data_IF_974190260452
#
_entry.id   IF_974190260452
#
_cell.length_a   1.000
_cell.length_b   1.000
_cell.length_c   1.000
_cell.angle_alpha   90.00
_cell.angle_beta   90.00
_cell.angle_gamma   90.00
#
_symmetry.space_group_name_H-M   'P 1'
#
loop_
_entity.id
_entity.type
_entity.pdbx_description
1 polymer ?
#
# COMPACT_ATOMS: atom_id res chain seq x y z
N UNK A 1 -53.67 9.50 44.45
CA UNK A 1 -52.40 9.70 44.60
C UNK A 1 -51.15 8.59 44.79
N UNK A 2 -50.71 8.83 43.96
CA UNK A 2 -49.32 7.87 43.81
C UNK A 2 -48.12 8.08 42.47
N UNK A 3 -47.15 8.91 42.99
CA UNK A 3 -45.85 9.11 41.24
C UNK A 3 -44.91 7.77 41.47
N UNK A 4 -45.07 7.83 40.69
CA UNK A 4 -44.11 6.16 39.52
C UNK A 4 -42.80 7.37 39.48
N UNK A 5 -41.83 6.98 40.42
CA UNK A 5 -40.91 7.36 40.46
C UNK A 5 -39.94 6.19 39.66
N UNK A 6 -38.96 6.96 38.25
CA UNK A 6 -38.49 6.42 37.62
C UNK A 6 -36.94 6.44 38.06
N UNK A 7 -36.13 4.88 39.10
CA UNK A 7 -34.82 4.81 39.49
C UNK A 7 -34.15 4.35 38.02
N UNK A 8 -33.15 5.37 37.68
CA UNK A 8 -32.04 4.50 36.57
C UNK A 8 -30.75 3.95 37.66
N UNK A 9 -30.43 2.64 37.37
CA UNK A 9 -29.68 2.13 38.02
C UNK A 9 -28.44 2.23 36.99
N UNK A 10 -27.93 3.10 37.45
CA UNK A 10 -25.86 3.38 36.45
C UNK A 10 -25.74 2.99 37.37
N UNK A 11 -24.88 1.83 37.20
CA UNK A 11 -24.15 0.61 37.54
C UNK A 11 -22.75 2.02 37.64
N UNK A 12 -22.03 1.63 38.84
CA UNK A 12 -20.78 2.38 38.78
C UNK A 12 -19.78 1.42 37.78
N UNK A 13 -18.74 2.21 37.36
CA UNK A 13 -17.61 0.92 36.73
C UNK A 13 -16.99 0.82 37.36
N UNK A 14 -15.92 -0.69 37.97
CA UNK A 14 -15.78 -1.31 39.10
C UNK A 14 -14.49 -0.40 38.63
N UNK A 15 -13.55 0.11 40.16
CA UNK A 15 -12.41 0.80 40.70
C UNK A 15 -11.36 -0.80 39.81
N UNK A 16 -10.49 0.25 38.87
CA UNK A 16 -9.40 -0.75 38.32
C UNK A 16 -8.56 -0.58 39.06
N UNK A 17 -8.28 -1.59 39.47
CA UNK A 17 -7.11 -2.13 40.19
C UNK A 17 -6.09 -2.41 39.81
N UNK A 18 -4.91 -1.20 40.15
CA UNK A 18 -3.63 -1.05 39.92
C UNK A 18 -2.69 -1.81 40.52
N UNK A 19 -1.71 -2.75 39.84
CA UNK A 19 -0.32 -3.42 40.74
C UNK A 19 0.97 -2.54 39.76
N UNK A 20 1.52 -2.19 41.13
CA UNK A 20 2.97 -2.00 40.70
C UNK A 20 3.99 -2.72 40.21
N UNK A 21 4.72 -3.26 39.31
CA UNK A 21 5.79 -3.87 39.54
C UNK A 21 6.85 -2.96 38.82
N UNK A 22 7.35 -2.48 39.07
CA UNK A 22 8.16 -0.85 38.97
C UNK A 22 7.51 0.09 37.93
N UNK A 23 6.49 -0.52 36.67
CA UNK A 23 5.70 -0.04 36.12
C UNK A 23 4.59 0.28 36.71
N UNK A 24 3.47 0.87 36.79
CA UNK A 24 2.05 0.88 36.94
C UNK A 24 1.33 -0.25 36.01
N UNK A 25 0.46 -1.29 36.18
CA UNK A 25 -0.08 -1.96 35.44
C UNK A 25 -1.47 -2.28 35.83
N UNK A 26 -2.78 -2.14 34.99
CA UNK A 26 -4.06 -3.10 35.51
C UNK A 26 -4.38 -4.16 35.51
N UNK A 27 -4.66 -4.39 36.41
CA UNK A 27 -4.78 -5.67 37.32
C UNK A 27 -5.58 -6.43 35.89
N UNK A 28 -5.89 -6.35 35.31
CA UNK A 28 -7.12 -7.00 34.50
C UNK A 28 -6.18 -7.01 32.60
N UNK A 29 -4.84 -6.47 33.12
CA UNK A 29 -4.14 -6.76 31.34
C UNK A 29 -2.93 -7.25 31.75
N UNK A 30 -2.61 -7.97 33.52
CA UNK A 30 -1.50 -8.49 33.63
C UNK A 30 -1.55 -9.85 32.84
N UNK A 31 -2.55 -10.62 32.80
CA UNK A 31 -3.03 -12.16 32.46
C UNK A 31 -2.45 -11.87 30.57
N UNK A 32 -2.91 -10.74 29.80
CA UNK A 32 -2.92 -10.71 28.46
C UNK A 32 -1.28 -10.45 28.23
N UNK A 33 -0.66 -9.34 29.22
CA UNK A 33 0.95 -9.23 28.77
C UNK A 33 1.27 -10.64 29.04
N UNK A 34 1.10 -11.16 30.35
CA UNK A 34 1.67 -12.89 30.55
C UNK A 34 2.02 -13.57 29.26
N UNK A 35 0.14 -13.74 28.69
CA UNK A 35 0.41 -14.48 27.60
C UNK A 35 0.93 -14.10 26.36
N UNK A 36 1.22 -12.64 26.13
CA UNK A 36 2.24 -11.96 24.96
C UNK A 36 3.61 -12.36 25.19
N UNK A 37 3.77 -12.31 26.24
CA UNK A 37 5.46 -12.64 26.98
C UNK A 37 5.98 -13.49 26.96
N UNK A 38 5.26 -14.72 27.06
CA UNK A 38 5.64 -16.14 26.90
C UNK A 38 6.21 -16.29 25.36
N UNK A 39 5.57 -15.47 24.43
CA UNK A 39 5.81 -15.84 22.79
C UNK A 39 7.04 -15.17 22.80
N UNK A 40 8.06 -14.58 23.93
CA UNK A 40 9.49 -13.75 23.96
C UNK A 40 9.98 -14.37 25.12
N UNK A 41 9.89 -15.63 25.41
CA UNK A 41 10.26 -16.33 26.30
C UNK A 41 10.47 -15.87 27.68
N UNK A 42 9.37 -14.87 28.47
CA UNK A 42 9.51 -14.44 29.50
C UNK A 42 8.41 -15.34 29.93
N UNK A 43 7.82 -15.73 31.68
CA UNK A 43 6.66 -16.55 31.82
C UNK A 43 5.68 -15.56 32.78
N UNK A 44 6.23 -13.84 32.93
CA UNK A 44 6.04 -12.82 33.67
C UNK A 44 6.16 -11.51 33.40
N UNK A 45 5.71 -10.77 33.10
CA UNK A 45 6.32 -9.36 33.24
C UNK A 45 7.38 -9.00 34.36
N UNK A 46 6.95 -9.72 35.39
CA UNK A 46 8.49 -9.38 36.48
C UNK A 46 9.12 -10.03 35.95
N UNK A 47 9.78 -11.19 35.42
CA UNK A 47 10.88 -11.61 34.73
C UNK A 47 11.35 -11.18 33.82
N UNK A 48 10.44 -10.45 33.01
CA UNK A 48 10.98 -9.55 31.98
C UNK A 48 11.86 -7.91 32.43
N UNK A 49 11.34 -7.60 33.04
CA UNK A 49 11.72 -6.16 34.27
C UNK A 49 13.46 -7.01 34.93
N UNK A 50 13.13 -8.05 35.59
CA UNK A 50 14.33 -8.06 36.51
C UNK A 50 15.64 -8.21 35.39
N UNK A 51 15.04 -9.30 34.28
CA UNK A 51 16.25 -8.96 32.93
C UNK A 51 16.82 -8.24 32.42
N UNK A 52 15.92 -7.28 32.38
CA UNK A 52 15.85 -6.19 31.60
C UNK A 52 16.83 -5.30 32.44
N UNK A 53 16.44 -5.34 33.78
CA UNK A 53 17.39 -4.33 34.64
C UNK A 53 18.68 -4.83 34.80
N UNK A 54 18.71 -6.61 34.69
CA UNK A 54 20.30 -6.92 34.70
C UNK A 54 20.97 -7.09 33.18
N UNK A 55 20.59 -6.61 32.12
CA UNK A 55 20.97 -5.93 30.92
C UNK A 55 21.48 -7.71 30.45
N UNK A 56 20.43 -8.39 30.60
CA UNK A 56 20.44 -9.41 29.94
C UNK A 56 19.77 -10.08 29.46
N UNK A 57 18.64 -9.23 27.70
CA UNK A 57 18.43 -9.48 26.86
C UNK A 57 18.43 -10.81 26.18
N UNK A 58 17.37 -12.09 25.97
CA UNK A 58 18.11 -12.74 24.90
C UNK A 58 17.41 -12.21 23.82
N UNK A 59 18.39 -12.49 23.16
CA UNK A 59 19.03 -12.41 21.69
C UNK A 59 17.66 -13.64 20.86
N UNK A 60 16.72 -13.34 20.73
CA UNK A 60 15.51 -14.84 20.24
C UNK A 60 15.95 -14.42 18.81
N UNK A 61 16.65 -15.55 18.25
CA UNK A 61 16.63 -16.16 16.49
C UNK A 61 15.13 -16.03 16.35
N UNK A 62 15.08 -16.01 15.30
CA UNK A 62 13.54 -16.64 14.57
C UNK A 62 13.34 -18.07 15.37
N UNK A 63 14.71 -19.20 15.09
CA UNK A 63 14.51 -20.05 14.90
C UNK A 63 14.04 -20.39 16.72
N UNK A 64 14.59 -19.40 17.63
CA UNK A 64 13.83 -20.10 19.13
C UNK A 64 12.75 -19.10 19.43
N UNK A 65 12.44 -18.60 18.43
CA UNK A 65 11.12 -17.80 18.72
C UNK A 65 9.81 -19.11 18.19
N UNK A 66 10.01 -20.03 17.21
CA UNK A 66 9.80 -21.03 16.72
C UNK A 66 9.38 -21.72 17.65
N UNK A 67 10.63 -22.55 18.27
CA UNK A 67 10.70 -23.37 19.55
C UNK A 67 10.06 -23.11 20.71
N UNK A 68 9.95 -21.63 20.97
CA UNK A 68 9.48 -21.17 22.28
C UNK A 68 7.76 -21.24 22.24
N UNK A 69 7.26 -20.85 20.83
CA UNK A 69 5.97 -21.37 20.39
C UNK A 69 5.41 -22.58 20.31
N UNK A 70 6.41 -23.48 19.89
CA UNK A 70 6.77 -25.04 20.11
C UNK A 70 6.20 -25.76 22.06
N UNK A 71 7.26 -25.09 22.41
CA UNK A 71 7.15 -25.68 23.63
C UNK A 71 5.88 -25.01 25.18
N UNK A 72 5.54 -23.79 24.16
CA UNK A 72 4.51 -23.38 25.54
C UNK A 72 3.03 -23.84 25.10
N UNK A 73 2.86 -24.75 24.30
CA UNK A 73 1.59 -25.38 23.84
C UNK A 73 1.33 -26.51 24.61
N UNK A 74 1.99 -27.12 24.65
CA UNK A 74 2.00 -28.16 25.72
C UNK A 74 1.53 -27.90 27.20
N UNK A 75 2.28 -26.67 27.83
CA UNK A 75 1.41 -26.07 29.30
C UNK A 75 0.36 -25.56 29.56
N UNK A 76 -0.67 -24.88 28.59
CA UNK A 76 -1.26 -24.07 29.00
C UNK A 76 -2.99 -24.18 28.17
N UNK A 77 -2.82 -25.17 27.76
CA UNK A 77 -4.69 -25.40 26.69
C UNK A 77 -5.31 -24.42 25.95
N UNK A 78 -4.21 -23.17 25.46
CA UNK A 78 -5.10 -22.10 24.97
C UNK A 78 -5.03 -22.90 23.36
N UNK A 79 -6.15 -23.27 22.59
CA UNK A 79 -5.91 -23.47 21.46
C UNK A 79 -5.86 -22.35 20.48
N UNK A 80 -4.71 -22.31 19.80
CA UNK A 80 -4.14 -21.35 18.30
C UNK A 80 -4.47 -22.63 17.30
N UNK A 81 -5.21 -21.67 16.24
CA UNK A 81 -5.34 -21.83 14.61
C UNK A 81 -3.92 -22.68 13.94
N UNK A 82 -3.04 -22.58 14.58
CA UNK A 82 -1.58 -23.27 14.47
C UNK A 82 -1.01 -24.64 14.77
N UNK A 83 -2.02 -25.22 15.83
CA UNK A 83 -2.27 -26.58 16.03
C UNK A 83 -3.24 -27.21 15.66
N UNK A 84 -3.81 -28.22 14.75
CA UNK A 84 -5.06 -29.13 15.22
C UNK A 84 -5.32 -29.63 16.21
N UNK A 85 -6.28 -29.90 17.01
CA UNK A 85 -7.72 -30.12 16.06
C UNK A 85 -7.80 -30.08 14.25
N UNK A 86 -7.47 -31.17 13.47
CA UNK A 86 -7.11 -30.51 12.25
C UNK A 86 -8.14 -29.36 12.18
N UNK A 87 -7.94 -28.32 11.25
CA UNK A 87 -9.23 -27.54 10.92
C UNK A 87 -8.29 -27.27 9.92
N UNK A 88 -8.11 -28.06 8.71
CA UNK A 88 -6.67 -28.45 7.42
C UNK A 88 -8.52 -27.42 6.28
N UNK A 89 -9.01 -26.97 6.94
CA UNK A 89 -10.41 -26.86 5.96
C UNK A 89 -11.20 -25.24 6.46
N UNK A 90 -10.20 -24.76 7.37
CA UNK A 90 -10.66 -23.26 7.34
C UNK A 90 -11.19 -22.66 6.55
N UNK A 91 -10.29 -22.31 5.66
CA UNK A 91 -10.00 -21.92 4.42
C UNK A 91 -11.57 -22.27 3.30
N UNK A 92 -11.75 -23.85 3.76
CA UNK A 92 -13.45 -24.26 2.51
C UNK A 92 -14.45 -24.03 3.36
N UNK A 93 -14.24 -23.58 5.00
CA UNK A 93 -15.43 -23.11 5.45
C UNK A 93 -15.85 -21.55 5.18
N UNK A 94 -15.21 -20.66 4.60
CA UNK A 94 -15.11 -19.42 4.55
C UNK A 94 -16.44 -19.24 3.48
N UNK A 95 -17.34 -18.51 3.80
CA UNK A 95 -18.48 -18.29 3.55
C UNK A 95 -17.94 -17.33 1.92
N UNK A 96 -17.66 -17.91 0.67
CA UNK A 96 -17.59 -16.74 -0.18
C UNK A 96 -18.70 -15.72 -1.01
N UNK A 97 -19.92 -15.79 -0.20
CA UNK A 97 -21.00 -14.74 -0.82
C UNK A 97 -20.74 -13.24 0.14
N UNK A 98 -20.32 -14.09 1.48
CA UNK A 98 -19.77 -12.96 2.37
C UNK A 98 -18.69 -12.70 2.52
N UNK A 99 -17.50 -13.40 1.86
CA UNK A 99 -16.16 -12.36 0.97
C UNK A 99 -16.82 -11.21 0.14
N UNK A 100 -17.51 -11.79 -1.02
CA UNK A 100 -17.84 -11.04 -1.81
C UNK A 100 -18.84 -9.68 -1.27
N UNK A 101 -18.99 -9.40 -0.27
CA UNK A 101 -19.96 -8.59 0.26
C UNK A 101 -19.35 -7.94 0.81
N UNK A 102 -18.21 -8.46 1.43
CA UNK A 102 -17.23 -7.74 2.27
C UNK A 102 -16.04 -6.56 1.28
N UNK A 103 -15.96 -7.65 -0.07
CA UNK A 103 -15.33 -6.57 -1.20
C UNK A 103 -16.27 -5.35 -1.50
N UNK A 104 -17.34 -5.65 -2.36
CA UNK A 104 -18.42 -4.76 -2.02
C UNK A 104 -18.40 -3.58 -1.57
N UNK A 105 -18.67 -3.86 -0.13
CA UNK A 105 -20.18 -2.91 0.86
C UNK A 105 -18.89 -2.27 1.46
N UNK A 106 -17.99 -3.14 2.00
CA UNK A 106 -16.44 -2.87 2.97
C UNK A 106 -15.55 -2.34 2.46
N UNK A 107 -14.94 -2.81 1.42
CA UNK A 107 -13.78 -2.53 1.50
C UNK A 107 -14.15 -1.76 -0.54
N UNK A 108 -15.62 -1.41 -0.94
CA UNK A 108 -15.78 -0.67 -1.62
C UNK A 108 -15.07 -0.94 -3.37
N UNK A 109 -14.78 -2.29 -3.72
CA UNK A 109 -14.34 -2.82 -5.10
C UNK A 109 -15.79 -2.70 -5.94
N UNK A 110 -14.75 -2.75 -7.42
CA UNK A 110 -15.97 -2.80 -8.52
C UNK A 110 -16.35 -4.27 -8.15
N UNK A 111 -17.70 -4.61 -9.12
CA UNK A 111 -18.28 -5.86 -9.11
C UNK A 111 -17.49 -6.96 -9.56
N UNK A 112 -16.89 -6.63 -10.54
CA UNK A 112 -15.85 -7.49 -11.39
C UNK A 112 -15.00 -8.42 -10.60
N UNK A 113 -14.34 -6.80 -9.95
CA UNK A 113 -13.14 -7.13 -9.45
C UNK A 113 -13.16 -8.09 -8.15
N UNK A 114 -14.91 -7.91 -7.55
CA UNK A 114 -15.30 -8.63 -5.97
C UNK A 114 -15.54 -10.16 -6.68
N UNK A 115 -16.08 -10.03 -8.18
CA UNK A 115 -16.06 -12.12 -9.13
C UNK A 115 -14.69 -12.28 -8.81
N UNK A 116 -14.02 -11.63 -9.73
CA UNK A 116 -12.86 -12.06 -9.70
C UNK A 116 -12.36 -12.88 -8.82
N UNK A 117 -12.30 -11.83 -7.57
CA UNK A 117 -10.78 -12.45 -6.23
C UNK A 117 -11.83 -13.92 -5.94
N UNK A 118 -13.06 -13.34 -5.47
CA UNK A 118 -13.93 -15.03 -5.09
C UNK A 118 -13.88 -15.99 -5.88
N UNK A 119 -14.00 -15.82 -7.61
CA UNK A 119 -13.38 -16.39 -8.32
C UNK A 119 -12.31 -17.40 -8.29
N UNK A 120 -11.06 -16.54 -8.25
CA UNK A 120 -9.70 -17.23 -8.03
C UNK A 120 -9.32 -17.73 -6.67
N UNK A 121 -10.33 -17.07 -5.09
CA UNK A 121 -10.17 -17.92 -4.37
C UNK A 121 -10.94 -18.99 -4.43
N UNK A 122 -11.99 -19.52 -4.90
CA UNK A 122 -12.30 -20.55 -4.80
C UNK A 122 -11.76 -21.94 -5.59
N UNK A 123 -11.26 -21.15 -6.93
CA UNK A 123 -10.37 -22.34 -7.56
C UNK A 123 -9.14 -22.80 -6.87
N UNK A 124 -8.70 -22.01 -6.27
CA UNK A 124 -6.71 -21.97 -5.90
C UNK A 124 -6.75 -22.34 -4.36
N UNK A 125 -7.94 -21.88 -3.37
CA UNK A 125 -7.39 -21.93 -2.06
C UNK A 125 -7.23 -23.72 -1.87
N UNK A 126 -7.62 -24.48 -2.42
CA UNK A 126 -7.72 -25.82 -2.15
C UNK A 126 -5.88 -26.18 -2.34
N UNK A 127 -5.43 -25.64 -3.76
CA UNK A 127 -4.32 -25.73 -3.99
C UNK A 127 -2.79 -24.59 -3.11
N UNK A 128 -3.36 -23.98 -2.35
CA UNK A 128 -2.81 -22.39 -2.40
C UNK A 128 -2.12 -23.17 -0.51
N UNK A 129 -3.73 -23.80 0.28
CA UNK A 129 -3.17 -23.94 1.31
C UNK A 129 -3.18 -25.81 2.26
N UNK A 130 -2.42 -26.31 0.77
CA UNK A 130 -2.10 -27.47 0.75
C UNK A 130 -0.54 -27.63 0.26
N UNK A 131 -0.05 -28.99 0.40
CA UNK A 131 1.22 -29.17 -0.22
C UNK A 131 1.63 -29.11 -1.49
N UNK A 132 0.10 -29.38 -2.14
CA UNK A 132 0.17 -28.53 -3.75
C UNK A 132 0.24 -27.50 -4.06
N UNK A 133 0.93 -26.78 -3.37
CA UNK A 133 1.00 -25.06 -3.57
C UNK A 133 2.48 -24.42 -4.74
N UNK A 134 2.78 -25.94 -4.74
CA UNK A 134 4.34 -26.25 -5.63
C UNK A 134 3.62 -25.78 -7.36
N UNK A 135 2.35 -26.42 -6.93
CA UNK A 135 1.46 -26.66 -8.68
C UNK A 135 1.29 -25.06 -9.77
N UNK A 136 1.29 -24.06 -8.29
CA UNK A 136 1.17 -22.49 -8.51
C UNK A 136 2.42 -22.48 -9.30
N UNK A 137 3.45 -22.45 -8.97
CA UNK A 137 4.97 -22.57 -9.53
C UNK A 137 4.32 -22.68 -11.01
N UNK A 138 4.00 -23.73 -11.25
CA UNK A 138 3.75 -24.20 -13.03
C UNK A 138 2.55 -22.90 -13.77
N UNK A 139 2.37 -22.01 -13.17
CA UNK A 139 1.22 -21.04 -13.67
C UNK A 139 2.42 -20.14 -13.92
N UNK A 140 2.00 -19.10 -14.86
CA UNK A 140 2.48 -18.09 -15.76
C UNK A 140 2.14 -16.99 -14.49
N UNK A 141 3.50 -16.21 -14.84
CA UNK A 141 3.64 -14.89 -13.88
C UNK A 141 2.42 -14.10 -13.43
N UNK A 142 1.60 -13.78 -14.47
CA UNK A 142 0.19 -13.05 -14.33
C UNK A 142 -0.68 -13.93 -13.69
N UNK A 143 -0.72 -14.87 -14.04
CA UNK A 143 -2.16 -16.28 -13.03
C UNK A 143 -1.35 -16.19 -11.90
N UNK A 144 -0.20 -16.16 -11.43
CA UNK A 144 0.15 -16.59 -9.95
C UNK A 144 0.10 -15.10 -9.19
N UNK A 145 0.16 -13.88 -10.09
CA UNK A 145 0.02 -12.99 -9.21
C UNK A 145 -1.46 -12.82 -8.40
N UNK A 146 -2.45 -12.84 -9.66
CA UNK A 146 -3.50 -12.88 -9.38
C UNK A 146 -3.93 -13.67 -8.48
N UNK A 147 -3.22 -15.05 -7.84
CA UNK A 147 -3.32 -15.84 -7.22
C UNK A 147 -2.96 -15.60 -5.68
N UNK A 148 -2.01 -14.91 -5.61
CA UNK A 148 -1.17 -13.83 -4.24
C UNK A 148 -1.91 -13.09 -3.84
N UNK A 149 -2.20 -12.35 -4.87
CA UNK A 149 -3.58 -11.17 -4.21
C UNK A 149 -4.84 -11.34 -3.52
N UNK A 150 -5.53 -12.29 -4.79
CA UNK A 150 -6.41 -13.59 -4.20
C UNK A 150 -6.35 -13.46 -2.31
N UNK A 151 -5.22 -14.35 -2.22
CA UNK A 151 -5.17 -15.18 -0.70
C UNK A 151 -4.85 -14.25 0.07
N UNK A 152 -4.11 -12.48 -0.21
CA UNK A 152 -3.83 -11.61 1.08
C UNK A 152 -5.28 -10.76 0.88
N UNK A 153 -5.94 -10.85 -0.22
CA UNK A 153 -7.48 -10.14 0.38
C UNK A 153 -8.43 -11.13 1.21
N UNK A 154 -8.10 -12.47 0.62
CA UNK A 154 -8.84 -13.44 1.94
C UNK A 154 -8.20 -13.12 3.39
N UNK A 155 -6.53 -13.23 3.68
CA UNK A 155 -6.46 -12.85 4.98
C UNK A 155 -7.23 -11.76 5.14
N UNK A 156 -7.12 -10.38 4.80
CA UNK A 156 -7.35 -9.46 5.11
C UNK A 156 -8.85 -9.40 5.64
N UNK A 157 -9.79 -10.55 4.67
CA UNK A 157 -11.05 -10.41 5.02
C UNK A 157 -11.29 -11.31 6.16
N UNK A 158 -10.50 -12.21 6.48
CA UNK A 158 -10.28 -13.53 7.49
C UNK A 158 -10.13 -12.68 9.00
N UNK A 159 -9.20 -11.81 8.95
CA UNK A 159 -8.69 -10.63 10.35
C UNK A 159 -10.10 -10.17 10.21
N UNK A 160 -11.28 -9.27 9.35
CA UNK A 160 -12.36 -8.29 9.47
C UNK A 160 -13.32 -9.08 10.06
N UNK A 161 -13.53 -10.69 9.80
CA UNK A 161 -14.32 -11.05 10.32
C UNK A 161 -14.46 -12.06 11.46
N UNK A 162 -13.14 -12.21 12.06
CA UNK A 162 -13.18 -13.32 13.18
C UNK A 162 -11.26 -12.63 13.99
N UNK A 163 -11.28 -11.38 13.67
CA UNK A 163 -10.40 -10.46 14.42
C UNK A 163 -9.27 -11.28 14.56
N UNK A 164 -8.56 -12.24 13.66
CA UNK A 164 -7.46 -13.18 13.75
C UNK A 164 -6.13 -12.65 12.45
N UNK A 165 -5.13 -12.77 13.01
CA UNK A 165 -3.95 -11.99 12.30
C UNK A 165 -3.35 -12.98 11.61
N UNK A 166 -3.16 -14.21 12.55
CA UNK A 166 -2.32 -15.55 11.88
C UNK A 166 -2.69 -15.55 10.58
N UNK A 167 -3.95 -16.02 9.89
CA UNK A 167 -4.53 -16.22 8.62
C UNK A 167 -3.39 -15.04 7.65
N UNK A 168 -3.59 -13.84 7.65
CA UNK A 168 -2.86 -13.12 6.87
C UNK A 168 -1.11 -13.38 7.04
N UNK A 169 -0.02 -13.73 8.13
CA UNK A 169 0.63 -14.63 8.40
C UNK A 169 1.19 -15.44 7.46
N UNK A 170 0.01 -16.51 7.65
CA UNK A 170 -0.01 -17.79 7.05
C UNK A 170 0.07 -17.65 5.72
N UNK A 171 -0.50 -16.56 4.81
CA UNK A 171 -0.71 -16.32 2.96
C UNK A 171 0.75 -15.65 2.98
N UNK A 172 1.75 -15.05 3.88
CA UNK A 172 2.43 -14.70 3.40
C UNK A 172 3.87 -15.55 4.05
N UNK A 173 3.88 -16.39 4.76
CA UNK A 173 4.59 -17.45 4.66
C UNK A 173 4.67 -18.59 3.77
N UNK A 174 3.81 -18.96 3.44
CA UNK A 174 3.75 -19.36 2.43
C UNK A 174 4.21 -19.17 1.06
N UNK A 175 3.55 -17.99 0.24
CA UNK A 175 4.30 -17.02 -0.79
C UNK A 175 5.52 -17.10 -0.39
N UNK A 176 6.20 -16.63 0.82
CA UNK A 176 7.65 -16.89 1.17
C UNK A 176 8.17 -18.21 0.75
N UNK A 177 7.83 -19.01 1.65
CA UNK A 177 8.23 -20.34 1.35
C UNK A 177 8.68 -21.54 -0.32
N UNK A 178 7.18 -20.84 -0.88
CA UNK A 178 7.83 -21.54 -1.96
C UNK A 178 7.61 -20.67 -3.24
N UNK A 179 8.62 -19.47 -2.77
CA UNK A 179 8.80 -18.48 -4.09
C UNK A 179 8.11 -17.78 -4.89
N UNK A 180 6.85 -18.23 -4.60
CA UNK A 180 5.63 -17.81 -5.60
C UNK A 180 5.62 -16.58 -6.43
N UNK A 181 6.34 -15.67 -5.90
CA UNK A 181 6.81 -14.28 -6.60
C UNK A 181 8.15 -14.34 -7.39
N UNK A 182 8.57 -15.57 -7.82
CA UNK A 182 10.08 -15.29 -8.62
C UNK A 182 9.10 -15.58 -10.02
N UNK A 183 10.29 -14.73 -11.14
CA UNK A 183 9.71 -14.70 -12.26
C UNK A 183 9.15 -13.54 -12.45
N UNK A 184 8.74 -13.14 -11.85
CA UNK A 184 7.15 -11.72 -11.98
C UNK A 184 7.79 -10.18 -12.15
N UNK A 185 7.32 -10.44 -13.65
CA UNK A 185 7.96 -8.47 -13.68
C UNK A 185 7.82 -8.16 -13.16
N UNK A 186 8.73 -6.75 -13.31
CA UNK A 186 8.21 -5.78 -12.09
C UNK A 186 7.08 -4.94 -12.32
N UNK A 187 6.30 -5.11 -13.59
CA UNK A 187 5.21 -4.41 -13.28
C UNK A 187 3.81 -5.33 -12.60
N UNK A 188 4.29 -6.69 -12.02
CA UNK A 188 3.87 -7.87 -11.56
C UNK A 188 4.17 -7.55 -10.02
N UNK A 189 5.38 -6.97 -9.50
CA UNK A 189 5.47 -6.37 -8.28
C UNK A 189 5.25 -5.24 -8.21
N UNK A 190 5.06 -4.35 -8.98
CA UNK A 190 4.25 -3.10 -8.79
C UNK A 190 2.62 -3.42 -8.52
N UNK A 191 2.24 -4.31 -9.07
CA UNK A 191 0.78 -4.49 -8.67
C UNK A 191 0.60 -5.15 -7.06
N UNK A 192 1.72 -6.25 -6.26
CA UNK A 192 1.77 -6.74 -5.26
C UNK A 192 2.22 -6.06 -4.61
N UNK A 193 2.42 -4.80 -4.83
CA UNK A 193 3.55 -3.90 -3.61
C UNK A 193 3.48 -3.95 -2.12
N UNK A 194 4.75 -4.90 -1.55
CA UNK A 194 5.49 -4.36 0.13
C UNK A 194 5.16 -2.58 -0.36
N UNK A 195 4.78 -1.84 0.71
CA UNK A 195 5.34 -0.96 0.83
C UNK A 195 7.14 -0.31 1.02
N UNK A 196 7.66 -1.73 1.68
CA UNK A 196 9.12 -1.40 1.91
C UNK A 196 9.65 -1.39 0.94
N UNK A 197 9.16 -2.10 -0.96
CA UNK A 197 9.99 -2.14 -1.57
C UNK A 197 9.86 -0.46 -2.50
N UNK A 198 8.82 -0.24 -2.15
CA UNK A 198 8.56 1.09 -3.19
C UNK A 198 9.05 2.29 -2.41
N UNK A 199 9.45 2.50 -1.39
CA UNK A 199 10.16 3.28 -0.30
C UNK A 199 11.61 3.37 -0.62
N UNK A 200 12.22 1.75 -0.13
CA UNK A 200 13.39 2.43 -0.67
C UNK A 200 13.95 2.75 -2.13
N UNK A 201 13.22 2.27 -3.09
CA UNK A 201 13.00 2.90 -4.71
C UNK A 201 13.26 4.37 -4.63
N UNK A 202 12.29 4.91 -3.86
CA UNK A 202 11.91 6.05 -4.02
C UNK A 202 13.16 6.69 -3.33
N UNK A 203 13.55 6.45 -2.14
CA UNK A 203 14.49 6.82 -1.40
C UNK A 203 16.05 6.80 -2.35
N UNK A 204 16.29 6.11 -2.90
CA UNK A 204 17.45 5.96 -3.97
C UNK A 204 17.36 6.89 -4.64
N UNK A 205 15.93 6.91 -5.69
CA UNK A 205 15.84 8.02 -7.12
C UNK A 205 15.90 9.75 -6.17
N UNK A 206 15.15 10.00 -4.78
CA UNK A 206 15.36 11.05 -4.25
C UNK A 206 16.91 11.27 -3.62
N UNK A 207 17.78 10.37 -3.55
CA UNK A 207 19.45 10.65 -3.47
C UNK A 207 19.84 11.30 -4.16
N UNK A 208 19.66 10.65 -5.43
CA UNK A 208 19.93 11.82 -7.20
C UNK A 208 19.74 13.35 -6.58
N UNK A 209 20.86 13.88 -6.10
CA UNK A 209 20.90 15.31 -5.75
C UNK A 209 20.36 16.09 -6.54
N UNK A 210 21.26 17.46 -7.13
CA UNK A 210 20.72 18.59 -7.44
C UNK A 210 21.05 18.44 -9.28
N UNK A 211 20.52 19.23 -10.23
CA UNK A 211 20.77 19.51 -11.46
C UNK A 211 19.48 19.24 -12.73
N UNK A 212 20.02 19.23 -13.76
CA UNK A 212 19.11 19.32 -14.51
C UNK A 212 17.99 17.55 -14.84
N UNK A 213 19.39 16.61 -14.92
CA UNK A 213 19.01 14.86 -15.04
C UNK A 213 18.14 14.83 -13.40
N UNK A 214 18.51 15.29 -12.17
CA UNK A 214 17.62 15.36 -10.84
C UNK A 214 15.94 16.25 -11.33
N UNK A 215 15.77 17.27 -12.02
CA UNK A 215 14.59 17.98 -12.15
C UNK A 215 13.65 16.86 -12.84
N UNK A 216 14.58 16.49 -14.11
CA UNK A 216 13.70 15.43 -15.04
C UNK A 216 13.02 14.35 -14.40
N UNK A 217 13.90 13.70 -13.57
CA UNK A 217 13.84 12.14 -12.46
C UNK A 217 11.89 12.70 -11.68
N UNK A 218 13.13 14.01 -11.15
CA UNK A 218 12.00 14.39 -10.25
C UNK A 218 10.31 14.69 -10.77
N UNK A 219 10.38 15.40 -12.00
CA UNK A 219 9.14 15.82 -12.71
C UNK A 219 8.70 14.15 -13.18
N UNK A 220 9.45 13.48 -13.84
CA UNK A 220 8.94 11.91 -14.27
C UNK A 220 8.35 11.44 -13.14
N UNK A 221 8.92 11.63 -11.82
CA UNK A 221 8.31 10.68 -10.86
C UNK A 221 7.31 10.92 -10.32
N UNK A 222 6.89 12.38 -9.72
CA UNK A 222 6.03 13.28 -9.72
C UNK A 222 5.11 13.41 -10.35
N UNK A 223 4.64 13.67 -11.52
CA UNK A 223 3.94 13.95 -13.12
C UNK A 223 3.65 12.62 -13.20
N UNK A 224 4.22 11.18 -12.97
CA UNK A 224 3.65 10.22 -13.71
C UNK A 224 3.22 10.21 -15.13
N UNK A 225 4.28 11.11 -15.91
CA UNK A 225 3.72 11.29 -17.40
C UNK A 225 4.97 10.61 -18.24
N UNK A 226 4.49 9.64 -19.27
CA UNK A 226 5.62 9.78 -19.90
C UNK A 226 6.49 9.95 -21.10
N UNK A 227 7.91 9.68 -21.00
CA UNK A 227 8.52 10.36 -22.19
C UNK A 227 7.92 11.59 -22.77
N UNK A 228 6.99 11.11 -23.99
CA UNK A 228 6.62 11.81 -24.89
C UNK A 228 5.24 13.22 -24.65
N UNK A 229 4.84 12.28 -23.25
CA UNK A 229 3.86 13.32 -22.71
C UNK A 229 4.89 14.64 -21.86
N UNK A 230 6.10 14.26 -21.39
CA UNK A 230 7.11 15.09 -20.61
C UNK A 230 7.85 16.16 -21.77
N UNK A 231 8.05 15.48 -22.77
CA UNK A 231 8.36 16.80 -24.18
C UNK A 231 7.06 17.37 -24.27
N UNK A 232 6.42 16.93 -24.69
CA UNK A 232 5.01 17.94 -24.99
C UNK A 232 4.58 19.01 -23.83
N UNK A 233 4.55 18.59 -22.89
CA UNK A 233 4.30 19.65 -21.36
C UNK A 233 5.56 20.61 -21.15
N UNK A 234 6.67 19.98 -21.73
CA UNK A 234 7.86 20.95 -22.03
C UNK A 234 7.74 22.22 -22.65
N UNK A 235 7.78 21.95 -24.38
CA UNK A 235 7.54 22.86 -25.64
C UNK A 235 6.09 23.18 -25.52
N UNK A 236 5.58 23.49 -24.79
CA UNK A 236 4.15 24.14 -24.80
C UNK A 236 4.04 25.09 -23.78
N UNK A 237 3.55 26.34 -24.24
CA UNK A 237 3.58 27.14 -23.36
C UNK A 237 2.27 27.37 -22.29
N UNK A 238 2.61 28.12 -21.37
CA UNK A 238 1.72 27.95 -20.24
C UNK A 238 0.72 29.17 -20.86
N UNK A 239 -0.42 28.36 -20.12
CA UNK A 239 -1.52 30.21 -20.59
C UNK A 239 -1.85 31.09 -19.56
N UNK A 240 -1.52 32.71 -19.64
CA UNK A 240 -1.55 33.78 -18.98
C UNK A 240 -2.74 33.75 -17.86
N UNK A 241 -3.72 32.93 -18.66
CA UNK A 241 -5.36 33.13 -18.16
C UNK A 241 -5.14 32.43 -16.84
N UNK A 242 -4.73 30.96 -16.73
CA UNK A 242 -4.46 30.32 -15.66
C UNK A 242 -5.58 29.62 -15.64
N UNK A 243 -7.19 29.68 -16.36
CA UNK A 243 -8.05 28.94 -16.80
C UNK A 243 -9.12 29.64 -17.00
N UNK A 244 -9.92 29.26 -17.94
CA UNK A 244 -11.21 29.78 -18.77
C UNK A 244 -10.80 29.95 -19.67
N UNK A 245 -10.04 29.75 -20.69
CA UNK A 245 -10.29 29.73 -22.05
C UNK A 245 -9.92 28.73 -22.99
N UNK A 246 -10.60 28.65 -23.95
CA UNK A 246 -10.25 27.41 -25.15
C UNK A 246 -9.06 27.34 -26.01
N UNK A 247 -8.06 28.50 -25.64
CA UNK A 247 -6.58 28.14 -26.21
C UNK A 247 -6.16 26.81 -25.86
N UNK A 248 -4.79 26.81 -26.87
CA UNK A 248 -4.64 25.20 -26.97
C UNK A 248 -3.07 25.28 -26.08
N UNK A 249 -2.75 26.24 -25.48
CA UNK A 249 -1.58 26.41 -24.68
C UNK A 249 -2.24 25.57 -23.37
N UNK A 250 -0.86 25.47 -22.79
CA UNK A 250 -1.15 24.51 -20.89
C UNK A 250 -1.90 25.38 -19.64
N UNK A 251 -2.97 24.84 -19.56
CA UNK A 251 -3.28 25.40 -17.91
C UNK A 251 -2.82 25.34 -16.84
N UNK A 252 -2.37 25.68 -16.46
CA UNK A 252 -1.62 25.87 -14.96
C UNK A 252 -2.67 25.66 -13.82
N UNK A 253 -2.83 25.68 -12.68
CA UNK A 253 -3.35 25.45 -12.28
C UNK A 253 -2.85 25.79 -10.45
N UNK A 254 -2.29 26.60 -9.89
CA UNK A 254 -1.57 26.28 -8.58
C UNK A 254 -2.74 26.06 -7.56
N UNK A 255 -2.33 24.89 -6.81
CA UNK A 255 -3.38 25.04 -5.47
C UNK A 255 -2.38 25.03 -3.80
N UNK A 256 -3.11 25.85 -2.94
CA UNK A 256 -2.53 26.28 -2.06
C UNK A 256 -2.11 25.53 -0.97
N UNK A 257 -2.19 24.37 -1.05
CA UNK A 257 -1.01 23.35 -1.01
C UNK A 257 0.21 22.89 -1.52
N UNK A 258 0.65 23.75 -2.42
CA UNK A 258 1.56 23.82 -3.07
C UNK A 258 1.96 22.63 -4.84
N UNK A 259 0.62 22.53 -4.49
CA UNK A 259 0.71 21.09 -6.25
C UNK A 259 -0.03 22.10 -6.98
N UNK A 260 0.48 21.99 -8.30
CA UNK A 260 -0.26 22.66 -9.21
C UNK A 260 -0.65 21.45 -10.50
N UNK A 261 -1.80 21.74 -10.72
CA UNK A 261 -2.93 21.08 -11.73
C UNK A 261 -2.57 21.39 -13.11
N UNK A 262 -1.84 21.06 -14.03
CA UNK A 262 -1.47 20.69 -15.28
C UNK A 262 -2.12 20.24 -16.06
N UNK A 263 -3.23 20.90 -16.94
CA UNK A 263 -4.13 20.88 -18.00
C UNK A 263 -3.39 20.70 -19.04
N UNK A 264 -3.25 19.16 -19.89
CA UNK A 264 -2.29 19.25 -20.74
C UNK A 264 -3.16 18.66 -22.36
N UNK A 265 -4.07 17.93 -22.12
CA UNK A 265 -5.74 17.59 -22.95
C UNK A 265 -4.48 16.85 -24.75
N UNK A 266 -3.72 15.85 -24.53
CA UNK A 266 -2.79 15.24 -25.16
C UNK A 266 -3.35 13.58 -25.18
N UNK A 267 -3.65 13.87 -26.93
CA UNK A 267 -4.29 12.67 -26.77
C UNK A 267 -3.57 11.98 -28.58
N UNK A 268 -3.09 10.31 -28.32
CA UNK A 268 -2.34 9.75 -29.19
C UNK A 268 -2.85 8.81 -29.35
N UNK A 269 -3.48 8.44 -30.66
CA UNK A 269 -4.26 7.03 -30.86
C UNK A 269 -5.10 6.87 -29.56
N UNK A 270 -5.19 5.81 -28.73
CA UNK A 270 -6.11 5.74 -28.18
C UNK A 270 -5.50 6.03 -26.38
N UNK A 271 -4.61 6.36 -26.69
CA UNK A 271 -3.71 7.12 -24.84
C UNK A 271 -4.48 8.61 -25.03
N UNK A 272 -4.97 8.78 -23.66
CA UNK A 272 -5.27 10.07 -23.15
C UNK A 272 -4.56 10.28 -22.45
N UNK A 273 -4.46 11.92 -22.33
CA UNK A 273 -3.63 12.31 -20.93
C UNK A 273 -4.53 13.98 -20.81
N UNK A 274 -5.19 13.95 -19.43
CA UNK A 274 -5.50 14.78 -19.90
C UNK A 274 -5.14 16.05 -19.14
N UNK A 275 -4.86 15.51 -17.40
CA UNK A 275 -4.39 16.32 -16.40
C UNK A 275 -3.16 15.42 -15.90
N UNK A 276 -2.53 16.33 -15.38
CA UNK A 276 -1.59 15.64 -13.90
C UNK A 276 -1.52 16.82 -12.77
N UNK A 277 -0.95 16.28 -11.84
CA UNK A 277 -0.45 16.90 -10.62
C UNK A 277 1.29 16.48 -10.68
N UNK A 278 1.43 17.47 -9.58
CA UNK A 278 3.03 17.80 -9.69
C UNK A 278 3.25 18.74 -8.63
N UNK A 279 4.29 18.77 -7.61
CA UNK A 279 4.70 20.09 -6.89
C UNK A 279 4.86 21.45 -7.94
N UNK A 280 4.72 22.34 -7.25
CA UNK A 280 4.45 23.65 -7.72
C UNK A 280 6.38 23.95 -8.21
N UNK A 281 6.81 23.44 -7.38
CA UNK A 281 8.41 23.75 -7.22
C UNK A 281 8.89 23.26 -8.47
N UNK A 282 8.73 21.73 -8.74
CA UNK A 282 8.80 21.03 -9.58
C UNK A 282 8.99 21.49 -10.93
N UNK A 283 7.39 21.74 -11.23
CA UNK A 283 6.73 22.35 -12.27
C UNK A 283 7.64 23.21 -12.87
N UNK A 284 7.62 24.34 -11.73
CA UNK A 284 8.98 25.50 -11.79
C UNK A 284 9.94 25.36 -12.37
N UNK A 285 10.97 24.88 -12.05
CA UNK A 285 12.25 23.92 -11.97
C UNK A 285 12.34 23.50 -13.39
N UNK A 286 11.42 22.47 -13.78
CA UNK A 286 11.40 22.18 -15.14
C UNK A 286 10.71 22.89 -15.90
N UNK A 287 10.44 23.57 -15.93
CA UNK A 287 9.71 24.80 -16.95
C UNK A 287 11.07 25.33 -17.40
N UNK A 288 11.78 25.99 -16.11
CA UNK A 288 12.83 27.36 -15.76
C UNK A 288 14.09 25.91 -17.16
N UNK A 289 14.34 25.36 -17.58
CA UNK A 289 15.20 25.01 -18.03
C UNK A 289 15.57 25.39 -19.04
N UNK A 290 16.62 25.42 -19.63
CA UNK A 290 17.01 25.96 -21.17
C UNK A 290 16.77 25.35 -22.04
N UNK A 291 17.02 23.80 -22.35
CA UNK A 291 16.44 22.79 -23.37
C UNK A 291 15.67 21.93 -22.80
N UNK A 292 14.79 20.89 -23.32
CA UNK A 292 14.49 19.71 -23.11
C UNK A 292 14.46 18.82 -24.40
N UNK A 293 15.28 17.73 -24.51
CA UNK A 293 14.82 17.16 -25.97
C UNK A 293 14.91 15.70 -25.49
N UNK A 294 14.61 14.31 -26.11
CA UNK A 294 14.46 13.08 -25.94
C UNK A 294 15.93 12.74 -25.91
N UNK A 295 16.92 13.14 -26.93
CA UNK A 295 18.25 13.09 -26.89
C UNK A 295 18.82 14.27 -27.00
N UNK A 296 20.06 14.89 -25.81
CA UNK A 296 20.16 14.13 -24.49
C UNK A 296 19.67 13.86 -23.75
N UNK A 297 18.63 14.77 -23.01
CA UNK A 297 18.38 14.50 -21.60
C UNK A 297 17.16 13.52 -21.11
N UNK A 298 15.91 13.20 -21.94
CA UNK A 298 15.69 11.54 -21.23
C UNK A 298 16.77 10.59 -21.38
N UNK A 299 17.39 10.32 -22.22
CA UNK A 299 18.19 9.36 -22.77
C UNK A 299 19.42 8.96 -21.44
N UNK A 300 20.07 10.62 -21.05
CA UNK A 300 21.16 10.34 -20.04
C UNK A 300 20.19 10.38 -18.67
N UNK A 301 19.37 10.80 -18.81
CA UNK A 301 18.26 10.44 -17.22
C UNK A 301 17.97 9.11 -17.24
N UNK A 302 17.62 8.35 -18.26
CA UNK A 302 17.36 6.88 -18.14
C UNK A 302 18.28 5.92 -17.51
N UNK A 303 19.59 6.46 -18.31
CA UNK A 303 21.18 5.65 -17.96
C UNK A 303 21.39 6.02 -16.57
N UNK A 304 21.20 7.21 -15.98
CA UNK A 304 21.73 8.07 -15.13
C UNK A 304 21.06 6.75 -13.69
N UNK A 305 19.18 6.54 -13.67
CA UNK A 305 18.69 6.41 -13.27
C UNK A 305 19.22 4.81 -12.56
N UNK A 306 19.30 4.13 -14.22
CA UNK A 306 20.27 2.64 -14.02
C UNK A 306 20.96 2.20 -13.30
N UNK A 307 22.50 3.37 -13.67
CA UNK A 307 23.73 3.33 -12.84
C UNK A 307 23.28 3.59 -11.13
N UNK A 308 22.53 4.49 -10.87
CA UNK A 308 22.38 4.78 -9.37
C UNK A 308 21.84 3.77 -8.95
N UNK A 309 20.68 3.36 -9.02
CA UNK A 309 20.02 2.54 -8.47
C UNK A 309 20.45 0.86 -8.54
N UNK A 310 21.53 0.97 -9.65
CA UNK A 310 21.79 -0.69 -9.72
C UNK A 310 20.84 -1.34 -10.71
N UNK A 311 20.19 -0.97 -11.21
CA UNK A 311 18.53 -1.48 -11.50
C UNK A 311 18.48 -1.55 -12.98
N UNK A 312 18.70 -2.46 -14.11
CA UNK A 312 18.34 -1.62 -15.41
C UNK A 312 16.62 -1.84 -15.91
N UNK A 313 16.09 -1.90 -14.57
CA UNK A 313 14.67 -2.08 -15.19
C UNK A 313 13.66 -0.91 -14.55
N UNK A 314 14.77 0.38 -13.79
CA UNK A 314 14.24 1.61 -13.60
C UNK A 314 14.15 2.62 -14.62
N UNK A 315 13.19 2.67 -15.23
CA UNK A 315 12.79 3.62 -16.51
C UNK A 315 11.82 4.45 -16.43
N UNK A 316 11.31 5.77 -17.06
CA UNK A 316 10.47 6.55 -16.92
C UNK A 316 8.57 5.53 -16.99
N UNK A 317 8.87 4.73 -17.39
CA UNK A 317 7.78 3.25 -17.49
C UNK A 317 7.57 2.81 -16.30
N UNK A 318 8.35 2.79 -14.90
CA UNK A 318 8.75 2.50 -14.02
C UNK A 318 8.02 3.63 -13.64
N UNK A 319 8.53 4.93 -12.96
CA UNK A 319 8.16 5.45 -12.42
C UNK A 319 6.44 6.21 -12.37
N UNK A 320 6.47 5.92 -13.77
CA UNK A 320 4.55 6.19 -13.95
C UNK A 320 4.14 5.00 -13.09
N UNK A 321 4.76 4.00 -12.87
CA UNK A 321 3.57 3.19 -12.31
C UNK A 321 3.79 3.13 -10.66
N UNK A 322 4.94 3.81 -10.11
CA UNK A 322 5.50 3.76 -9.14
C UNK A 322 4.49 4.93 -8.39
N UNK A 323 4.55 6.07 -9.27
CA UNK A 323 3.65 7.23 -9.20
C UNK A 323 2.45 6.97 -9.12
N UNK A 324 1.53 6.13 -9.89
CA UNK A 324 0.56 5.27 -9.49
C UNK A 324 0.54 4.11 -7.99
N UNK A 325 0.96 3.81 -8.28
CA UNK A 325 1.38 2.89 -6.84
C UNK A 325 0.76 3.36 -5.42
N UNK A 326 1.78 4.82 -5.55
CA UNK A 326 1.69 5.75 -4.18
C UNK A 326 0.03 6.24 -4.36
N UNK A 327 0.00 7.01 -5.87
CA UNK A 327 -1.65 7.57 -5.52
C UNK A 327 -2.39 6.51 -5.04
N UNK A 328 -2.75 5.23 -5.24
CA UNK A 328 -3.61 4.21 -5.06
C UNK A 328 -3.69 4.08 -3.63
N UNK A 329 -2.67 4.79 -2.73
CA UNK A 329 -2.35 4.29 -1.53
C UNK A 329 -3.63 5.35 -0.55
N UNK A 330 -4.09 6.17 -1.48
CA UNK A 330 -4.68 7.44 -0.62
C UNK A 330 -6.03 7.49 -1.60
N UNK A 331 -5.90 7.55 -2.94
CA UNK A 331 -6.79 7.92 -3.95
C UNK A 331 -7.82 6.83 -3.93
N UNK A 332 -8.81 7.05 -4.87
CA UNK A 332 -10.12 5.68 -4.94
C UNK A 332 -8.86 5.18 -6.13
N UNK A 333 -9.38 3.95 -6.91
CA UNK A 333 -8.76 3.52 -8.18
C UNK A 333 -9.08 4.31 -9.31
N UNK A 334 -10.18 4.99 -9.45
CA UNK A 334 -10.62 5.85 -10.45
C UNK A 334 -9.84 7.02 -10.82
N UNK A 335 -9.64 7.46 -9.27
CA UNK A 335 -8.64 9.06 -9.17
C UNK A 335 -7.55 8.97 -9.43
N UNK A 336 -7.16 7.33 -9.55
CA UNK A 336 -5.45 7.27 -9.87
C UNK A 336 -5.67 7.23 -11.28
N UNK A 337 -6.24 6.49 -11.70
CA UNK A 337 -6.82 5.97 -13.28
C UNK A 337 -6.65 7.30 -13.93
N UNK A 338 -7.62 8.37 -13.29
CA UNK A 338 -7.59 9.27 -14.50
C UNK A 338 -5.84 10.24 -14.53
N UNK A 339 -5.30 9.95 -13.71
CA UNK A 339 -3.69 10.44 -13.78
C UNK A 339 -2.96 9.43 -14.46
N UNK A 340 -3.20 8.11 -14.45
CA UNK A 340 -2.39 7.28 -15.20
C UNK A 340 -3.05 7.19 -16.53
N UNK A 341 -4.25 7.95 -16.90
CA UNK A 341 -4.53 8.28 -18.13
C UNK A 341 -5.44 6.77 -19.33
N UNK A 342 -5.77 6.36 -17.85
CA UNK A 342 -6.81 5.25 -18.11
C UNK A 342 -8.08 5.26 -18.26
N UNK A 343 -8.72 6.47 -17.78
CA UNK A 343 -9.90 7.21 -17.20
C UNK A 343 -10.68 7.05 -18.65
N UNK A 344 -12.35 7.11 -18.98
CA UNK A 344 -12.85 7.70 -20.01
C UNK A 344 -13.00 9.39 -19.50
N UNK A 345 -13.32 9.66 -21.38
CA UNK A 345 -13.09 11.17 -21.29
C UNK A 345 -14.20 11.82 -20.47
N UNK A 346 -15.56 11.38 -20.30
CA UNK A 346 -16.67 11.78 -19.52
C UNK A 346 -15.78 12.08 -18.27
N UNK A 347 -15.58 10.89 -17.36
CA UNK A 347 -14.98 11.06 -15.94
C UNK A 347 -13.63 11.92 -16.15
N UNK A 348 -12.70 11.93 -16.91
CA UNK A 348 -11.70 12.85 -16.77
C UNK A 348 -12.36 13.94 -16.55
N UNK A 349 -13.12 14.64 -17.62
CA UNK A 349 -13.58 16.26 -17.37
C UNK A 349 -14.04 16.70 -15.76
N UNK A 350 -15.01 15.54 -15.92
CA UNK A 350 -15.68 15.72 -14.22
C UNK A 350 -14.44 15.61 -13.10
N UNK A 351 -13.99 14.94 -13.29
CA UNK A 351 -12.45 15.55 -11.92
C UNK A 351 -11.79 16.92 -12.26
N UNK A 352 -11.39 17.21 -13.55
CA UNK A 352 -10.72 18.42 -13.94
C UNK A 352 -11.90 19.73 -13.54
N UNK A 353 -13.34 19.37 -13.45
CA UNK A 353 -13.98 20.33 -13.09
C UNK A 353 -14.28 20.52 -12.18
N UNK A 354 -14.53 19.48 -11.46
CA UNK A 354 -15.36 19.70 -9.71
C UNK A 354 -14.16 19.10 -8.84
N UNK A 355 -13.45 18.64 -8.85
CA UNK A 355 -12.48 17.64 -7.66
C UNK A 355 -11.30 17.82 -7.56
N UNK A 356 -10.70 18.49 -8.67
CA UNK A 356 -9.08 19.00 -8.50
C UNK A 356 -9.09 19.53 -7.03
N UNK A 357 -9.17 20.16 -6.36
CA UNK A 357 -9.20 20.19 -4.65
C UNK A 357 -8.97 19.58 -4.14
N UNK A 358 -9.83 18.45 -3.97
CA UNK A 358 -9.94 17.20 -3.30
C UNK A 358 -8.95 16.10 -3.68
N UNK A 359 -8.46 16.05 -4.94
CA UNK A 359 -7.42 15.18 -5.64
C UNK A 359 -6.19 15.86 -5.53
N UNK A 360 -5.41 17.34 -5.30
CA UNK A 360 -4.26 17.93 -4.94
C UNK A 360 -4.06 17.64 -2.82
N UNK A 361 -5.36 17.73 -2.49
CA UNK A 361 -4.93 17.13 -1.04
C UNK A 361 -4.00 15.95 -1.36
N UNK A 362 -5.32 14.47 -0.99
CA UNK A 362 -5.24 13.58 -1.50
C UNK A 362 -4.02 13.08 -2.38
N UNK A 363 -3.27 14.07 -2.57
CA UNK A 363 -1.87 13.36 -4.11
C UNK A 363 -0.99 13.93 -3.01
N UNK A 364 -1.17 14.71 -2.03
CA UNK A 364 -0.03 15.37 -1.05
C UNK A 364 0.32 14.15 0.04
N UNK A 365 -1.16 14.03 0.49
CA UNK A 365 -1.39 12.59 1.77
C UNK A 365 -0.69 11.36 1.13
N UNK A 366 -0.60 10.68 -0.07
CA UNK A 366 -0.31 9.98 -0.94
C UNK A 366 1.51 9.91 -0.43
N UNK A 367 1.71 10.67 -1.18
CA UNK A 367 3.91 11.40 -0.71
C UNK A 367 3.87 11.04 0.84
N UNK A 368 2.96 12.00 1.26
CA UNK A 368 3.51 11.22 2.80
C UNK A 368 3.42 10.59 3.55
N UNK A 369 2.69 9.45 2.69
CA UNK A 369 2.70 8.14 3.21
C UNK A 369 4.58 7.30 3.22
N UNK A 370 4.91 7.80 2.16
CA UNK A 370 6.22 7.74 1.63
C UNK A 370 7.85 8.45 2.48
N UNK A 371 7.32 9.27 3.57
CA UNK A 371 8.46 10.17 3.67
C UNK A 371 8.44 11.19 2.55
N UNK A 372 7.83 11.30 1.46
CA UNK A 372 8.15 12.85 0.48
C UNK A 372 7.78 13.69 1.03
N UNK A 373 7.78 14.81 1.38
CA UNK A 373 7.50 15.88 1.61
C UNK A 373 7.61 17.10 0.37
N UNK A 374 7.10 17.40 -0.09
CA UNK A 374 6.07 17.70 -1.73
C UNK A 374 6.08 19.37 -1.46
N UNK A 375 6.33 19.82 -0.12
CA UNK A 375 6.08 21.52 0.01
C UNK A 375 6.86 22.15 -0.01
#
# INVERSE_FOLDING_TARGET
>A
MQKIARENSLTKPSKTEWVAMNVKVRREDIPILNQRLKLLGFETLGQLTKDLINGTFPHVTEDRQITNLTDNVDKSGLKSILEGGHNSDFYMKANTQDMYDYYLNVRKFHKNTCRDLVSYFKRFRDVFFTQRVDEIRSCTPRVRSKIMDCMRKFGAYYLYKYNNEECIDLVEKIIRRHNLSAGQTEHGKLYIVDDSYIEERLKQLFSIGEGEIATIIRFGIFSGLREDEMLYVYNKDICPDKSGCSCSKLHVIEKPNGVSVVLIQWHRGHKKCYFTLVPTKVLKEFKSMDDFEYRPHIRSAHEYMKVKTKDDKITFMWLRKAHYNVMCRVMKPFEANVLAGRAKSVDAKHYAMYELDEMSQKYAEAWKKFDVNIN
#
